data_IF_857078706691
#
_entry.id   IF_857078706691
#
_cell.length_a   1.000
_cell.length_b   1.000
_cell.length_c   1.000
_cell.angle_alpha   90.00
_cell.angle_beta   90.00
_cell.angle_gamma   90.00
#
_symmetry.space_group_name_H-M   'P 1'
#
loop_
_entity.id
_entity.type
_entity.pdbx_description
1 polymer ?
#
# COMPACT_ATOMS: atom_id res chain seq x y z
N UNK A 1 27.33 45.66 26.28
CA UNK A 1 26.66 44.41 25.72
C UNK A 1 25.40 44.77 25.52
N UNK A 2 24.55 44.38 24.50
CA UNK A 2 23.59 44.71 23.93
C UNK A 2 22.25 43.71 23.98
N UNK A 3 20.71 44.53 24.49
CA UNK A 3 20.16 44.07 24.82
C UNK A 3 19.03 42.83 23.75
N UNK A 4 19.95 43.23 22.78
CA UNK A 4 19.69 42.29 21.60
C UNK A 4 20.30 40.61 21.61
N UNK A 5 21.13 40.50 22.32
CA UNK A 5 22.13 39.70 22.60
C UNK A 5 21.10 38.47 23.63
N UNK A 6 20.18 39.33 23.89
CA UNK A 6 19.33 38.31 25.29
C UNK A 6 18.35 37.12 24.01
N UNK A 7 17.75 37.64 23.14
CA UNK A 7 16.39 37.26 22.68
C UNK A 7 17.03 35.93 21.90
N UNK A 8 18.02 36.85 21.41
CA UNK A 8 18.84 35.35 20.02
C UNK A 8 19.23 34.17 20.90
N UNK A 9 19.48 34.62 22.14
CA UNK A 9 19.87 32.95 22.98
C UNK A 9 18.47 32.52 23.24
N UNK A 10 17.31 32.54 23.11
CA UNK A 10 16.32 31.51 23.51
C UNK A 10 15.69 30.79 22.49
N UNK A 11 16.25 31.44 21.01
CA UNK A 11 15.69 30.93 20.23
C UNK A 11 16.45 29.58 19.16
N UNK A 12 17.64 30.35 19.51
CA UNK A 12 18.84 29.24 19.62
C UNK A 12 18.99 27.82 20.43
N UNK A 13 18.85 28.60 21.82
CA UNK A 13 18.44 27.25 22.41
C UNK A 13 17.23 26.71 22.54
N UNK A 14 16.30 27.05 22.09
CA UNK A 14 14.69 26.14 21.27
C UNK A 14 14.87 25.33 20.12
N UNK A 15 15.70 25.85 19.32
CA UNK A 15 16.43 25.12 17.65
C UNK A 15 17.22 24.31 18.85
N UNK A 16 18.51 23.88 19.33
CA UNK A 16 18.96 22.56 19.67
C UNK A 16 17.75 21.81 20.89
N UNK A 17 17.37 22.11 21.65
CA UNK A 17 15.81 21.43 22.15
C UNK A 17 15.55 20.70 20.96
N UNK A 18 14.90 21.14 20.19
CA UNK A 18 14.04 20.75 18.95
C UNK A 18 14.78 19.80 18.58
N UNK A 19 16.09 20.03 17.97
CA UNK A 19 16.85 19.09 17.42
C UNK A 19 17.51 17.49 18.27
N UNK A 20 17.39 18.26 19.59
CA UNK A 20 18.23 16.76 20.13
C UNK A 20 16.67 15.96 19.97
N UNK A 21 15.55 16.92 20.42
CA UNK A 21 14.19 15.73 20.54
C UNK A 21 14.02 14.72 18.84
N UNK A 22 14.20 15.88 17.59
CA UNK A 22 14.31 14.63 16.98
C UNK A 22 15.27 13.68 16.85
N UNK A 23 16.65 13.95 16.91
CA UNK A 23 17.58 12.87 17.16
C UNK A 23 17.20 12.06 18.04
N UNK A 24 16.93 11.97 19.52
CA UNK A 24 16.23 11.04 20.61
C UNK A 24 14.88 10.10 19.62
N UNK A 25 14.06 10.99 18.90
CA UNK A 25 13.15 10.35 18.26
C UNK A 25 13.45 9.11 17.68
N UNK A 26 14.50 9.45 16.28
CA UNK A 26 14.90 8.60 15.50
C UNK A 26 15.67 7.53 16.18
N UNK A 27 16.49 7.83 16.92
CA UNK A 27 16.60 6.85 17.93
C UNK A 27 15.81 5.70 18.54
N UNK A 28 15.12 6.44 19.27
CA UNK A 28 13.57 5.51 19.42
C UNK A 28 12.67 4.47 18.53
N UNK A 29 12.45 5.54 16.88
CA UNK A 29 12.50 4.31 15.77
C UNK A 29 12.90 3.60 15.87
N UNK A 30 14.47 3.77 15.28
CA UNK A 30 15.11 2.70 15.01
C UNK A 30 15.41 0.99 15.83
N UNK A 31 15.58 1.79 17.35
CA UNK A 31 15.67 1.00 18.31
C UNK A 31 14.16 0.08 18.59
N UNK A 32 12.99 0.46 18.37
CA UNK A 32 11.54 -0.08 18.09
C UNK A 32 11.91 -1.31 16.77
N UNK A 33 12.19 -0.67 15.70
CA UNK A 33 12.12 -1.00 14.78
C UNK A 33 12.90 -2.45 14.55
N UNK A 34 14.13 -2.20 15.04
CA UNK A 34 15.06 -3.83 15.26
C UNK A 34 14.62 -4.80 16.21
N UNK A 35 13.87 -4.54 17.49
CA UNK A 35 12.93 -4.96 18.12
C UNK A 35 11.67 -5.96 17.92
N UNK A 36 11.39 -5.08 16.72
CA UNK A 36 9.97 -5.71 15.97
C UNK A 36 10.74 -6.94 14.82
N UNK A 37 11.51 -5.86 14.21
CA UNK A 37 12.15 -7.44 13.27
C UNK A 37 13.31 -8.53 13.81
N UNK A 38 13.21 -8.84 15.13
CA UNK A 38 13.60 -9.72 15.59
C UNK A 38 12.65 -10.30 16.63
N UNK A 39 11.69 -9.65 17.01
CA UNK A 39 10.33 -10.88 17.46
C UNK A 39 9.97 -11.43 16.04
N UNK A 40 9.59 -10.59 15.00
CA UNK A 40 9.00 -10.86 13.55
C UNK A 40 9.76 -12.42 13.42
N UNK A 41 11.77 -12.56 13.41
CA UNK A 41 12.14 -13.06 12.24
C UNK A 41 12.15 -14.62 13.52
N UNK A 42 12.26 -14.14 14.76
CA UNK A 42 11.86 -15.45 16.21
C UNK A 42 10.57 -16.39 15.95
N UNK A 43 9.46 -15.16 15.65
CA UNK A 43 8.19 -16.33 15.25
C UNK A 43 7.97 -16.52 13.98
N UNK A 44 8.73 -16.59 13.38
CA UNK A 44 9.10 -17.17 11.90
C UNK A 44 9.67 -18.32 11.73
N UNK A 45 10.54 -17.98 12.55
CA UNK A 45 11.51 -19.67 13.19
C UNK A 45 10.76 -20.10 13.84
N UNK A 46 10.17 -20.13 14.91
CA UNK A 46 9.22 -20.77 15.91
C UNK A 46 8.43 -21.55 15.05
N UNK A 47 7.87 -20.62 14.27
CA UNK A 47 6.08 -21.55 13.34
C UNK A 47 6.86 -22.13 12.27
N UNK A 48 8.09 -22.22 11.46
CA UNK A 48 8.62 -22.80 10.39
C UNK A 48 8.96 -24.50 11.05
N UNK A 49 9.61 -24.51 12.13
CA UNK A 49 9.36 -25.99 12.89
C UNK A 49 8.59 -26.00 13.24
N UNK A 50 7.43 -26.02 13.91
CA UNK A 50 6.22 -26.00 14.30
C UNK A 50 5.29 -26.44 13.08
N UNK A 51 5.38 -26.14 12.03
CA UNK A 51 5.13 -26.72 10.65
C UNK A 51 5.49 -27.84 9.83
N UNK A 52 7.10 -28.55 10.70
CA UNK A 52 8.06 -29.22 9.69
C UNK A 52 8.91 -28.84 8.86
N UNK A 53 8.64 -27.74 8.68
CA UNK A 53 9.48 -26.79 7.61
C UNK A 53 10.97 -26.30 7.83
N UNK A 54 11.90 -26.49 6.92
CA UNK A 54 13.03 -26.14 7.29
C UNK A 54 13.28 -24.24 7.98
N UNK A 55 13.66 -23.93 8.89
CA UNK A 55 14.15 -22.74 9.27
C UNK A 55 14.99 -21.72 9.20
N UNK A 56 14.32 -20.73 8.22
CA UNK A 56 15.38 -19.73 8.18
C UNK A 56 16.76 -19.97 9.09
N UNK A 57 18.32 -19.66 8.86
CA UNK A 57 19.55 -19.75 9.73
C UNK A 57 18.36 -18.16 10.56
N UNK A 58 19.58 -18.49 11.37
CA UNK A 58 19.31 -17.81 12.61
C UNK A 58 20.28 -16.55 12.44
N UNK A 59 19.78 -15.55 13.06
CA UNK A 59 20.80 -14.01 12.37
C UNK A 59 21.74 -14.37 13.78
N UNK A 60 23.08 -14.04 13.88
CA UNK A 60 23.52 -14.15 15.01
C UNK A 60 23.87 -12.85 15.66
N UNK A 61 23.20 -12.94 17.31
CA UNK A 61 23.25 -12.05 17.83
C UNK A 61 24.32 -10.56 17.46
N UNK A 62 25.33 -10.31 16.74
CA UNK A 62 25.98 -9.20 16.79
C UNK A 62 25.62 -8.91 15.61
N UNK A 63 24.52 -9.24 14.70
CA UNK A 63 24.62 -9.11 13.24
C UNK A 63 23.29 -7.99 13.56
N UNK A 64 23.57 -6.69 13.06
CA UNK A 64 22.30 -5.89 12.85
C UNK A 64 20.97 -6.63 11.55
N UNK A 65 20.31 -6.21 12.41
CA UNK A 65 18.88 -7.16 11.11
C UNK A 65 18.30 -5.43 10.80
N UNK A 66 18.15 -5.27 9.99
CA UNK A 66 17.47 -3.95 8.92
C UNK A 66 16.07 -4.57 8.58
N UNK A 67 15.13 -4.13 8.78
CA UNK A 67 13.96 -3.74 8.37
C UNK A 67 13.69 -2.19 7.65
N UNK A 68 13.69 -2.43 6.17
CA UNK A 68 13.26 -1.07 5.80
C UNK A 68 11.76 -0.60 6.25
N UNK A 69 11.45 0.88 6.33
CA UNK A 69 10.09 1.37 6.93
C UNK A 69 8.74 0.90 6.72
N UNK A 70 8.91 0.54 5.21
CA UNK A 70 7.76 -0.24 4.57
C UNK A 70 7.48 -1.82 5.12
N UNK A 71 8.44 -2.53 5.36
CA UNK A 71 8.34 -3.78 5.66
C UNK A 71 8.00 -3.60 6.73
N UNK A 72 7.93 -2.67 8.12
CA UNK A 72 8.05 -3.33 9.97
C UNK A 72 6.02 -3.09 9.34
N UNK A 73 5.52 -2.85 8.78
CA UNK A 73 4.18 -3.01 8.93
C UNK A 73 3.43 -4.72 8.87
N UNK A 74 4.10 -4.74 7.64
CA UNK A 74 4.05 -6.19 7.33
C UNK A 74 4.21 -7.35 8.49
N UNK A 75 5.50 -6.94 8.76
CA UNK A 75 5.84 -7.62 10.00
C UNK A 75 5.38 -7.62 11.53
N UNK A 76 4.87 -6.55 11.80
CA UNK A 76 3.80 -6.10 12.71
C UNK A 76 2.26 -6.75 12.60
N UNK A 77 1.99 -7.18 11.14
CA UNK A 77 0.54 -7.51 10.76
C UNK A 77 0.85 -9.15 10.90
N UNK A 78 2.29 -10.16 10.71
CA UNK A 78 2.19 -11.18 10.82
C UNK A 78 2.51 -11.16 12.34
N UNK A 79 3.36 -10.80 13.20
CA UNK A 79 2.82 -10.97 15.15
C UNK A 79 1.58 -10.81 15.45
N UNK A 80 0.82 -9.97 15.09
CA UNK A 80 -0.75 -9.71 14.95
C UNK A 80 -1.32 -10.70 14.85
N UNK A 81 -0.92 -11.94 13.67
CA UNK A 81 -1.69 -12.91 12.93
C UNK A 81 -1.46 -14.46 14.10
N UNK A 82 0.32 -14.20 14.02
CA UNK A 82 0.65 -15.34 14.66
C UNK A 82 1.24 -15.51 16.39
N UNK A 83 1.35 -14.24 16.96
CA UNK A 83 2.18 -14.34 17.52
C UNK A 83 1.16 -15.08 18.72
N UNK A 84 1.96 -15.56 20.09
CA UNK A 84 1.16 -15.41 21.62
C UNK A 84 0.98 -14.26 22.49
N UNK A 85 0.06 -13.98 22.85
CA UNK A 85 0.05 -13.17 23.58
C UNK A 85 0.95 -13.31 25.55
N UNK A 86 2.41 -14.10 25.31
CA UNK A 86 2.32 -14.74 26.39
C UNK A 86 3.87 -13.91 27.14
N UNK A 87 3.47 -13.29 27.85
CA UNK A 87 4.24 -12.33 28.79
C UNK A 87 5.04 -11.34 27.85
N UNK A 88 5.13 -10.46 27.99
CA UNK A 88 5.02 -9.30 27.00
C UNK A 88 6.45 -9.18 27.07
N UNK A 89 7.26 -8.63 25.58
CA UNK A 89 8.59 -8.46 25.10
C UNK A 89 9.34 -7.68 26.47
N UNK A 90 10.38 -7.33 26.67
CA UNK A 90 11.48 -7.23 27.37
C UNK A 90 11.31 -5.59 26.93
N UNK A 91 11.09 -5.34 26.29
CA UNK A 91 11.33 -4.30 24.57
C UNK A 91 10.05 -3.26 25.30
N UNK A 92 8.81 -3.90 25.47
CA UNK A 92 7.41 -3.28 25.49
C UNK A 92 7.34 -3.24 27.35
N UNK A 93 8.15 -4.28 27.85
CA UNK A 93 7.96 -3.88 29.33
C UNK A 93 8.83 -2.60 29.88
N UNK A 94 9.53 -2.42 29.60
CA UNK A 94 10.74 -1.03 29.07
C UNK A 94 9.70 0.25 29.12
N UNK A 95 9.17 0.10 27.81
CA UNK A 95 8.23 0.94 26.97
C UNK A 95 7.26 1.62 27.81
N UNK A 96 6.35 0.33 28.53
CA UNK A 96 5.27 1.05 29.49
C UNK A 96 5.84 1.49 30.77
N UNK A 97 6.99 1.54 31.75
CA UNK A 97 7.85 1.32 32.46
C UNK A 97 8.17 3.02 32.38
N UNK A 98 8.68 3.50 31.40
CA UNK A 98 9.13 4.67 30.74
C UNK A 98 7.92 5.35 30.02
N UNK A 99 6.91 5.19 29.95
CA UNK A 99 5.46 6.08 29.59
C UNK A 99 5.95 6.65 28.12
N UNK A 100 6.68 5.82 27.52
CA UNK A 100 7.16 6.22 25.96
C UNK A 100 5.89 6.55 25.44
N UNK A 101 4.46 5.57 25.35
CA UNK A 101 3.60 5.90 24.73
C UNK A 101 2.91 7.59 24.90
N UNK A 102 2.66 8.04 25.78
CA UNK A 102 1.78 8.87 26.17
C UNK A 102 2.99 10.19 26.02
N UNK A 103 4.34 9.81 26.43
CA UNK A 103 5.11 10.87 25.64
C UNK A 103 5.26 11.57 24.06
N UNK A 104 5.41 10.41 23.59
CA UNK A 104 5.58 10.35 22.14
C UNK A 104 3.79 11.07 21.53
N UNK A 105 2.99 10.34 21.93
CA UNK A 105 2.11 10.95 21.87
C UNK A 105 1.08 12.68 22.26
N UNK A 106 2.03 12.89 23.10
CA UNK A 106 2.11 14.06 23.82
C UNK A 106 3.14 15.22 23.31
N UNK A 107 4.54 14.46 22.21
CA UNK A 107 5.41 14.92 21.53
C UNK A 107 4.54 15.31 19.64
N UNK A 108 3.99 14.79 19.47
CA UNK A 108 2.72 14.51 18.54
C UNK A 108 1.87 15.94 18.44
N UNK A 109 1.36 16.11 19.26
CA UNK A 109 0.62 16.66 19.66
C UNK A 109 1.13 18.75 19.83
N UNK A 110 2.31 18.41 20.42
CA UNK A 110 3.24 19.64 20.92
C UNK A 110 3.94 20.08 19.36
N UNK A 111 4.47 18.84 18.92
CA UNK A 111 5.31 19.82 17.39
C UNK A 111 4.62 20.20 16.38
N UNK A 112 3.22 19.46 16.28
CA UNK A 112 2.48 20.06 15.56
C UNK A 112 2.51 21.77 15.47
N UNK A 113 2.82 22.36 16.83
CA UNK A 113 2.28 23.59 17.16
C UNK A 113 3.74 24.49 16.60
N UNK A 114 4.44 23.92 16.26
CA UNK A 114 6.32 24.49 16.14
C UNK A 114 5.98 25.00 14.55
N UNK A 115 5.27 26.10 14.36
CA UNK A 115 5.13 26.68 12.86
C UNK A 115 6.45 27.32 12.29
N UNK A 116 7.60 27.45 12.77
CA UNK A 116 9.18 27.79 12.54
C UNK A 116 10.33 26.44 12.34
N UNK A 117 10.33 25.94 13.11
CA UNK A 117 10.81 24.66 12.34
C UNK A 117 10.42 23.54 11.17
N UNK A 118 11.70 24.06 10.82
CA UNK A 118 11.52 22.67 9.46
C UNK A 118 11.57 21.41 9.47
N UNK A 119 12.00 20.69 10.21
CA UNK A 119 12.11 19.47 10.50
C UNK A 119 10.64 18.69 11.25
N UNK A 120 9.41 19.88 11.51
CA UNK A 120 8.41 19.65 11.92
C UNK A 120 7.72 18.43 12.11
N UNK A 121 7.56 18.36 10.69
CA UNK A 121 7.08 16.79 10.20
C UNK A 121 7.66 15.79 10.60
N UNK A 122 8.91 16.10 9.82
CA UNK A 122 10.03 14.38 10.32
C UNK A 122 9.76 14.32 12.00
N UNK A 123 9.72 15.17 12.14
CA UNK A 123 9.47 14.75 14.19
C UNK A 123 8.10 14.23 14.58
N UNK A 124 7.27 14.77 13.62
CA UNK A 124 5.28 14.22 14.00
C UNK A 124 6.00 12.65 13.05
N UNK A 125 6.20 12.31 12.10
CA UNK A 125 6.34 11.39 11.61
C UNK A 125 7.30 10.07 12.01
N UNK A 126 8.65 10.47 12.53
CA UNK A 126 9.32 9.44 13.05
C UNK A 126 8.72 9.31 14.63
N UNK A 127 7.65 9.77 15.41
CA UNK A 127 7.20 10.10 16.40
C UNK A 127 6.14 8.78 16.42
N UNK A 128 5.15 8.95 15.26
CA UNK A 128 4.16 7.79 14.66
C UNK A 128 4.63 6.99 14.46
N UNK A 129 5.83 6.89 13.79
CA UNK A 129 6.24 5.70 12.97
C UNK A 129 7.21 4.99 14.32
N UNK A 130 7.80 5.46 15.49
CA UNK A 130 8.08 4.57 16.37
C UNK A 130 6.66 4.14 17.21
N UNK A 131 5.76 4.71 17.71
CA UNK A 131 4.24 4.50 18.14
C UNK A 131 3.97 3.29 17.20
N UNK A 132 3.92 3.30 15.46
CA UNK A 132 3.65 1.98 14.86
C UNK A 132 4.85 0.67 15.48
N UNK A 133 6.19 0.96 15.65
CA UNK A 133 6.97 0.21 15.58
C UNK A 133 6.29 -0.67 17.29
N UNK A 134 5.73 0.06 17.96
CA UNK A 134 5.55 -0.10 19.39
C UNK A 134 4.23 -0.87 19.33
N UNK A 135 3.34 -0.36 18.77
CA UNK A 135 1.83 -0.89 18.54
C UNK A 135 1.53 -2.62 18.11
N UNK A 136 2.43 -3.09 18.05
CA UNK A 136 1.79 -5.06 18.23
C UNK A 136 1.16 -5.52 19.50
N UNK A 137 2.14 -4.61 20.21
CA UNK A 137 1.64 -5.53 21.99
C UNK A 137 0.00 -4.12 22.68
N UNK A 138 -0.57 -5.30 22.72
CA UNK A 138 -2.04 -5.33 23.72
C UNK A 138 -1.88 -4.21 25.04
N UNK A 139 -0.76 -3.92 25.38
CA UNK A 139 -0.82 -3.04 26.78
C UNK A 139 -0.60 -1.87 26.30
N UNK A 140 0.70 -2.15 25.29
CA UNK A 140 0.58 -0.57 24.45
C UNK A 140 -0.62 0.43 23.57
N UNK A 141 -1.03 -0.40 23.07
CA UNK A 141 -2.49 0.19 22.03
C UNK A 141 -3.29 0.02 23.34
N UNK A 142 -3.31 -0.31 24.62
CA UNK A 142 -4.73 0.44 25.37
C UNK A 142 -3.90 1.83 25.97
N UNK A 143 -2.93 1.87 26.11
CA UNK A 143 -2.62 3.12 27.05
C UNK A 143 -2.72 4.38 25.66
N UNK A 144 -3.24 4.17 24.54
CA UNK A 144 -3.87 5.61 23.84
C UNK A 144 -5.34 5.91 23.96
N UNK A 145 -6.07 4.92 25.07
CA UNK A 145 -7.61 5.30 25.41
C UNK A 145 -7.00 6.30 26.58
N UNK A 146 -6.19 6.18 27.11
CA UNK A 146 -5.83 6.80 28.55
C UNK A 146 -5.76 8.78 28.37
N UNK A 147 -6.15 9.35 28.97
CA UNK A 147 -5.64 10.72 28.30
C UNK A 147 -4.00 11.37 28.83
N UNK A 148 -4.19 11.93 27.99
CA UNK A 148 -2.42 12.73 27.58
C UNK A 148 -2.50 14.10 27.94
N UNK A 149 -2.13 14.93 28.61
CA UNK A 149 -1.96 16.36 28.90
C UNK A 149 -1.09 16.66 27.45
N UNK A 150 -1.94 17.53 26.38
CA UNK A 150 -1.28 17.97 25.82
C UNK A 150 -0.85 20.03 25.70
N UNK A 151 -1.91 20.26 26.44
CA UNK A 151 -1.37 21.44 27.73
C UNK A 151 -1.34 21.49 28.74
N UNK A 152 -1.10 22.66 29.89
CA UNK A 152 -1.42 23.09 31.03
C UNK A 152 -2.98 23.04 31.12
N UNK A 153 -4.03 23.28 30.42
CA UNK A 153 -5.14 23.10 30.15
C UNK A 153 -5.97 22.50 29.06
N UNK A 154 -5.34 21.53 28.13
CA UNK A 154 -6.22 20.91 27.56
C UNK A 154 -5.44 19.32 27.49
N UNK A 155 -6.19 18.30 28.02
CA UNK A 155 -6.25 16.34 28.43
C UNK A 155 -7.06 16.16 26.79
N UNK A 156 -6.22 15.94 26.39
CA UNK A 156 -6.82 14.50 24.98
C UNK A 156 -6.39 13.31 24.97
N UNK A 157 -6.94 12.34 24.38
CA UNK A 157 -6.92 10.53 24.42
C UNK A 157 -6.02 10.65 23.32
N UNK A 158 -5.03 9.78 22.97
CA UNK A 158 -4.30 9.56 22.30
C UNK A 158 -4.93 9.35 21.06
N UNK A 159 -6.14 8.14 21.05
CA UNK A 159 -6.54 7.96 19.87
C UNK A 159 -7.34 9.13 19.44
N UNK A 160 -7.48 10.44 20.27
CA UNK A 160 -8.01 11.84 19.32
C UNK A 160 -7.23 12.59 18.51
N UNK A 161 -6.46 12.60 19.18
CA UNK A 161 -4.60 13.17 18.24
C UNK A 161 -4.35 12.16 17.32
N UNK A 162 -4.24 10.85 17.66
CA UNK A 162 -4.17 10.20 16.24
C UNK A 162 -4.99 10.53 14.86
N UNK A 163 -6.33 10.14 15.25
CA UNK A 163 -7.58 10.93 14.38
C UNK A 163 -7.57 12.33 13.82
N UNK A 164 -7.18 13.52 14.89
CA UNK A 164 -7.08 14.65 14.48
C UNK A 164 -5.74 14.60 13.49
N UNK A 165 -5.00 13.77 13.61
CA UNK A 165 -3.61 13.65 12.69
C UNK A 165 -3.80 12.92 11.39
N UNK A 166 -4.94 11.59 11.41
CA UNK A 166 -5.44 11.21 10.09
C UNK A 166 -6.59 12.09 8.93
N UNK A 167 -7.35 12.89 9.90
CA UNK A 167 -8.11 13.84 9.18
C UNK A 167 -7.45 15.09 8.46
N UNK A 168 -5.73 15.39 8.90
CA UNK A 168 -4.62 16.27 8.75
C UNK A 168 -5.11 17.28 9.12
N UNK A 169 -5.70 17.43 10.08
CA UNK A 169 -6.00 18.82 11.22
C UNK A 169 -4.91 18.99 12.05
N UNK A 170 -4.03 18.32 12.28
CA UNK A 170 -3.22 18.49 13.17
C UNK A 170 -1.33 18.95 12.38
N UNK A 171 -1.39 18.13 10.84
CA UNK A 171 -0.64 18.84 9.88
C UNK A 171 -1.40 18.57 8.63
N UNK A 172 -1.72 19.34 7.37
CA UNK A 172 -1.43 18.52 5.93
C UNK A 172 -1.13 18.15 5.69
N UNK A 173 -0.56 17.00 5.88
CA UNK A 173 0.93 15.88 5.34
C UNK A 173 0.22 14.32 5.14
N UNK A 174 0.89 14.18 3.86
CA UNK A 174 0.12 12.71 3.62
C UNK A 174 1.00 11.63 4.43
N UNK A 175 2.38 11.77 4.43
CA UNK A 175 3.16 11.46 5.62
C UNK A 175 2.37 11.12 6.97
N UNK A 176 2.36 12.25 7.76
CA UNK A 176 2.04 11.71 8.92
C UNK A 176 0.42 11.35 9.04
N UNK A 177 -0.27 11.45 7.93
CA UNK A 177 -1.76 10.73 7.57
C UNK A 177 -1.50 9.12 7.73
N UNK A 178 -0.75 8.94 6.73
CA UNK A 178 -0.05 7.60 6.85
C UNK A 178 0.58 6.37 8.05
N UNK A 179 1.06 7.59 8.69
CA UNK A 179 1.72 6.81 9.85
C UNK A 179 0.78 6.92 10.69
N UNK A 180 0.13 7.59 11.20
CA UNK A 180 -1.29 8.09 12.10
C UNK A 180 -1.97 6.98 11.68
N UNK A 181 -2.81 6.74 10.62
CA UNK A 181 -3.39 5.50 10.10
C UNK A 181 -3.00 4.31 10.53
N UNK A 182 -1.59 4.02 10.07
CA UNK A 182 -0.96 2.85 11.10
C UNK A 182 -1.03 2.51 12.25
N UNK A 183 -0.54 3.07 12.45
CA UNK A 183 -1.17 3.31 14.52
C UNK A 183 -2.57 2.78 14.92
N UNK A 184 -3.48 3.25 14.25
CA UNK A 184 -4.89 3.42 14.38
C UNK A 184 -5.42 2.37 14.18
N UNK A 185 -4.76 1.40 12.72
CA UNK A 185 -5.14 0.47 12.37
C UNK A 185 -4.68 -0.77 13.09
N UNK A 186 -3.21 -0.62 13.61
CA UNK A 186 -2.82 -1.44 14.93
C UNK A 186 -3.31 -1.56 15.82
N UNK A 187 -4.02 -0.71 16.46
CA UNK A 187 -4.70 -0.07 18.03
C UNK A 187 -5.92 -1.16 17.72
N UNK A 188 -6.82 -0.64 16.71
CA UNK A 188 -8.10 -1.20 16.61
C UNK A 188 -8.06 -2.75 16.13
N UNK A 189 -6.88 -3.53 15.71
CA UNK A 189 -6.55 -5.05 15.34
C UNK A 189 -7.36 -5.45 16.54
N UNK A 190 -8.18 -6.82 15.49
CA UNK A 190 -8.03 -7.85 16.59
C UNK A 190 -7.98 -9.41 15.97
N UNK A 191 -7.34 -9.88 16.74
CA UNK A 191 -6.57 -11.37 16.17
C UNK A 191 -7.94 -12.53 15.92
N UNK A 192 -8.27 -13.49 14.81
CA UNK A 192 -9.10 -14.07 14.73
C UNK A 192 -9.74 -15.40 15.61
N UNK A 193 -8.21 -15.43 15.84
CA UNK A 193 -7.71 -16.66 17.05
C UNK A 193 -8.32 -16.44 18.61
N UNK A 194 -8.53 -15.45 18.96
CA UNK A 194 -9.30 -14.95 20.24
C UNK A 194 -10.17 -15.21 21.06
N UNK A 195 -10.86 -16.20 20.24
CA UNK A 195 -12.42 -16.70 20.66
C UNK A 195 -12.56 -17.19 22.28
N UNK A 196 -11.58 -17.51 22.93
CA UNK A 196 -11.65 -18.23 24.39
C UNK A 196 -10.81 -17.42 25.71
N UNK A 197 -10.70 -15.80 25.33
CA UNK A 197 -9.87 -15.06 26.60
C UNK A 197 -10.64 -14.06 26.60
N UNK A 198 -11.49 -13.66 27.81
CA UNK A 198 -12.75 -12.18 28.08
C UNK A 198 -11.89 -10.90 28.45
N UNK A 199 -10.78 -11.19 28.85
CA UNK A 199 -10.61 -10.09 29.63
C UNK A 199 -9.48 -9.40 27.80
N UNK A 200 -9.03 -9.96 26.96
CA UNK A 200 -8.80 -9.73 25.82
C UNK A 200 -10.10 -8.88 24.65
N UNK A 201 -11.28 -9.66 25.12
CA UNK A 201 -12.54 -9.14 24.15
C UNK A 201 -12.56 -7.57 25.39
N UNK A 202 -13.08 -6.95 26.23
CA UNK A 202 -13.20 -6.34 27.46
C UNK A 202 -12.32 -5.12 26.67
N UNK A 203 -11.19 -5.59 27.00
CA UNK A 203 -9.92 -4.37 25.95
C UNK A 203 -10.53 -4.07 24.61
N UNK A 204 -10.60 -5.01 23.98
CA UNK A 204 -10.92 -4.36 22.60
C UNK A 204 -12.13 -3.49 22.27
N UNK A 205 -13.10 -3.54 23.26
CA UNK A 205 -14.54 -3.08 22.91
C UNK A 205 -14.18 -1.69 23.67
N UNK A 206 -13.16 -1.35 24.52
CA UNK A 206 -12.71 0.14 25.23
C UNK A 206 -12.06 1.09 23.88
N UNK A 207 -11.38 0.08 23.19
CA UNK A 207 -10.43 0.65 22.09
C UNK A 207 -11.46 1.32 21.14
N UNK A 208 -12.38 0.28 20.67
CA UNK A 208 -13.61 0.67 19.53
C UNK A 208 -14.47 1.78 19.97
N UNK A 209 -14.94 1.44 21.34
CA UNK A 209 -15.51 2.89 22.05
C UNK A 209 -14.78 3.56 21.76
N UNK A 210 -14.03 3.86 22.23
CA UNK A 210 -13.12 4.96 22.02
C UNK A 210 -12.43 5.75 20.72
N UNK A 211 -12.70 5.02 19.96
CA UNK A 211 -12.32 5.45 18.16
C UNK A 211 -14.18 6.04 18.02
N UNK A 212 -14.85 4.98 18.68
CA UNK A 212 -16.44 5.93 18.27
C UNK A 212 -16.50 6.76 18.77
N UNK A 213 -16.32 7.23 19.70
CA UNK A 213 -16.58 8.67 20.84
C UNK A 213 -15.51 10.28 20.54
N UNK A 214 -14.64 9.87 19.90
CA UNK A 214 -13.86 10.75 18.66
C UNK A 214 -14.04 10.74 17.42
N UNK A 215 -15.86 10.60 17.53
CA UNK A 215 -15.88 10.60 15.94
C UNK A 215 -15.25 9.50 14.67
N UNK A 216 -14.42 8.54 15.12
CA UNK A 216 -13.01 7.65 14.34
C UNK A 216 -13.99 7.14 13.21
N UNK A 217 -15.34 6.93 12.94
CA UNK A 217 -16.30 6.22 11.84
C UNK A 217 -16.70 7.30 10.50
N UNK A 218 -16.56 8.62 11.26
CA UNK A 218 -16.40 9.41 9.80
C UNK A 218 -15.18 9.88 9.49
N UNK A 219 -14.32 9.88 10.26
CA UNK A 219 -13.17 10.30 9.88
C UNK A 219 -12.16 9.05 9.11
N UNK A 220 -12.18 8.44 9.21
CA UNK A 220 -12.24 6.42 8.59
C UNK A 220 -12.63 7.12 7.27
N UNK A 221 -13.91 7.02 7.16
CA UNK A 221 -15.50 7.35 6.03
C UNK A 221 -14.62 8.14 5.08
N UNK A 222 -14.39 9.62 5.86
CA UNK A 222 -13.19 10.84 5.03
C UNK A 222 -12.33 10.01 4.25
N UNK A 223 -11.46 9.43 5.40
CA UNK A 223 -9.92 8.90 4.49
C UNK A 223 -10.32 7.77 3.52
N UNK A 224 -11.51 7.20 3.47
CA UNK A 224 -11.49 6.09 2.63
C UNK A 224 -11.96 6.51 0.80
N UNK A 225 -12.28 8.05 0.84
CA UNK A 225 -12.93 9.03 0.06
C UNK A 225 -11.44 9.58 -0.33
N UNK A 226 -10.60 9.20 0.07
CA UNK A 226 -9.50 10.22 -0.48
C UNK A 226 -9.23 10.25 -2.00
N UNK A 227 -8.77 11.43 -2.14
CA UNK A 227 -8.28 11.41 -3.92
C UNK A 227 -7.34 12.39 -4.06
N UNK A 228 -7.15 13.09 -3.25
CA UNK A 228 -5.63 13.81 -3.07
C UNK A 228 -4.53 13.24 -2.11
N UNK A 229 -3.25 13.44 -2.19
CA UNK A 229 -2.43 12.74 -3.23
C UNK A 229 -2.98 11.81 -4.25
N UNK A 230 -2.79 12.20 -5.56
CA UNK A 230 -3.25 10.95 -6.22
C UNK A 230 -2.40 9.70 -6.11
N UNK A 231 -1.40 9.98 -5.98
CA UNK A 231 -0.06 9.14 -5.78
C UNK A 231 -0.28 7.83 -4.36
N UNK A 232 -0.97 8.73 -3.39
CA UNK A 232 -1.15 7.98 -2.11
C UNK A 232 -2.42 7.42 -1.51
N UNK A 233 -3.27 7.96 -2.34
CA UNK A 233 -4.86 7.58 -2.37
C UNK A 233 -5.24 6.36 -2.08
N UNK A 234 -4.73 5.13 -2.88
CA UNK A 234 -4.56 3.62 -2.69
C UNK A 234 -4.06 3.09 -1.57
N UNK A 235 -2.90 3.98 -1.06
CA UNK A 235 -2.40 3.62 0.40
C UNK A 235 -2.91 4.20 1.71
N UNK A 236 -4.00 4.76 1.21
CA UNK A 236 -4.98 5.34 2.76
C UNK A 236 -5.71 4.86 2.97
N UNK A 237 -6.61 4.43 1.32
CA UNK A 237 -7.62 3.65 1.72
C UNK A 237 -7.49 2.62 1.91
N UNK A 238 -6.85 2.09 1.64
CA UNK A 238 -5.86 0.29 2.18
C UNK A 238 -6.12 0.16 3.69
N UNK A 239 -5.77 1.51 4.41
CA UNK A 239 -5.39 1.31 5.70
C UNK A 239 -6.67 1.72 6.30
N UNK A 240 -7.16 3.03 5.58
CA UNK A 240 -8.77 3.29 6.47
C UNK A 240 -9.80 2.05 6.53
N UNK A 241 -9.79 1.52 5.32
CA UNK A 241 -10.70 0.51 5.03
C UNK A 241 -9.99 -0.98 5.84
N UNK A 242 -9.49 -1.36 5.98
CA UNK A 242 -8.27 -2.27 7.12
C UNK A 242 -8.90 -1.97 8.73
N UNK A 243 -8.62 -0.54 8.84
CA UNK A 243 -9.39 -0.10 10.32
C UNK A 243 -10.74 -0.53 10.61
N UNK A 244 -11.52 0.34 9.22
CA UNK A 244 -12.99 -0.34 9.13
C UNK A 244 -13.21 -1.60 8.81
N UNK A 245 -12.93 -2.52 8.89
CA UNK A 245 -12.90 -4.15 8.72
C UNK A 245 -12.82 -4.77 10.27
N UNK A 246 -11.62 -4.16 11.03
CA UNK A 246 -11.20 -4.44 12.55
C UNK A 246 -12.56 -3.76 13.10
N UNK A 247 -13.11 -2.63 12.92
CA UNK A 247 -14.12 -2.10 13.97
C UNK A 247 -15.49 -2.53 13.44
N UNK A 248 -15.51 -3.44 12.42
CA UNK A 248 -16.94 -4.08 12.16
C UNK A 248 -17.12 -5.19 12.87
N UNK A 249 -16.02 -5.78 13.41
CA UNK A 249 -16.26 -6.80 14.29
C UNK A 249 -17.30 -5.98 15.47
N UNK A 250 -17.67 -5.04 16.00
CA UNK A 250 -18.52 -4.52 16.55
C UNK A 250 -19.81 -4.39 16.43
N UNK A 251 -20.80 -5.68 16.68
CA UNK A 251 -21.93 -5.45 16.58
C UNK A 251 -22.51 -3.97 16.00
N UNK A 252 -22.60 -2.84 17.07
CA UNK A 252 -22.95 -1.84 17.01
C UNK A 252 -22.58 -1.10 15.95
N UNK A 253 -20.96 -0.80 16.30
CA UNK A 253 -20.60 -0.68 14.40
C UNK A 253 -20.63 -0.67 13.03
N UNK A 254 -20.93 -2.41 12.97
CA UNK A 254 -21.36 -2.77 12.08
C UNK A 254 -22.91 -2.23 11.60
N UNK A 255 -23.71 -1.97 12.28
CA UNK A 255 -25.32 -1.64 12.21
C UNK A 255 -24.85 -0.08 12.29
N UNK A 256 -24.30 0.93 12.52
CA UNK A 256 -23.64 2.32 12.24
C UNK A 256 -23.36 2.41 10.53
N UNK A 257 -22.32 1.77 10.34
CA UNK A 257 -21.71 0.96 8.94
C UNK A 257 -23.02 1.00 7.97
N UNK A 258 -23.86 -0.29 8.32
CA UNK A 258 -25.15 -0.36 7.16
C UNK A 258 -25.89 0.71 7.17
N UNK A 259 -26.21 1.36 7.97
CA UNK A 259 -26.88 2.64 7.42
C UNK A 259 -26.08 3.78 6.72
N UNK A 260 -25.21 3.63 6.57
CA UNK A 260 -24.84 4.71 5.73
C UNK A 260 -25.08 4.21 4.20
N UNK A 261 -25.28 5.69 3.20
CA UNK A 261 -25.23 5.63 1.83
C UNK A 261 -23.96 4.66 1.22
N UNK A 262 -23.04 4.64 1.66
CA UNK A 262 -21.33 3.85 0.64
C UNK A 262 -21.71 2.59 0.55
N UNK A 263 -22.62 2.50 1.54
CA UNK A 263 -22.35 0.71 1.15
C UNK A 263 -23.85 0.26 0.72
N UNK A 264 -25.01 0.96 0.26
CA UNK A 264 -26.03 0.82 -0.44
C UNK A 264 -26.08 1.39 -2.06
N UNK A 265 -25.56 2.39 -2.07
CA UNK A 265 -24.77 3.09 -3.39
C UNK A 265 -23.47 2.22 -4.17
N UNK A 266 -23.81 2.37 -5.18
CA UNK A 266 -22.44 1.79 -6.12
C UNK A 266 -21.23 2.37 -5.86
N UNK A 267 -20.97 3.55 -5.13
CA UNK A 267 -20.15 4.15 -4.31
C UNK A 267 -18.90 3.48 -4.10
N UNK A 268 -18.91 2.80 -3.56
CA UNK A 268 -17.83 1.73 -2.65
C UNK A 268 -17.51 0.76 -3.26
N UNK A 269 -18.17 0.11 -4.63
CA UNK A 269 -18.06 -0.66 -5.52
C UNK A 269 -16.91 -0.16 -6.75
N UNK A 270 -17.16 1.24 -7.57
CA UNK A 270 -16.31 2.01 -7.80
C UNK A 270 -15.01 2.09 -7.53
N UNK A 271 -14.90 2.58 -6.24
CA UNK A 271 -13.71 2.74 -5.59
C UNK A 271 -12.79 1.31 -5.76
N UNK A 272 -13.47 0.12 -5.36
CA UNK A 272 -12.69 -1.18 -6.08
C UNK A 272 -12.92 -1.56 -7.28
N UNK A 273 -13.43 -0.95 -8.28
CA UNK A 273 -13.27 -1.20 -9.66
C UNK A 273 -11.59 -1.27 -10.23
N UNK A 274 -11.39 -0.13 -10.34
CA UNK A 274 -9.66 -0.09 -10.71
C UNK A 274 -8.47 0.95 -9.82
N UNK A 275 -7.45 0.74 -9.43
CA UNK A 275 -7.02 1.39 -9.00
C UNK A 275 -6.40 2.68 -9.23
N UNK A 276 -6.19 3.56 -8.53
CA UNK A 276 -5.94 5.52 -8.59
C UNK A 276 -5.05 5.64 -9.61
N UNK A 277 -3.48 4.37 -9.36
CA UNK A 277 -2.33 4.55 -10.31
C UNK A 277 -2.21 2.98 -10.35
N UNK A 278 -1.57 2.81 -12.15
CA UNK A 278 -0.91 1.28 -12.33
C UNK A 278 0.13 1.07 -11.89
N UNK A 279 0.81 1.66 -10.76
CA UNK A 279 2.07 1.27 -9.92
C UNK A 279 1.62 0.83 -8.46
N UNK A 280 0.44 1.07 -8.33
CA UNK A 280 0.19 0.98 -7.07
C UNK A 280 -0.66 -0.44 -6.74
N UNK A 281 -0.91 -1.08 -7.96
CA UNK A 281 -1.49 -2.86 -7.91
C UNK A 281 -1.79 -3.29 -6.88
N UNK A 282 -0.49 -3.73 -6.01
CA UNK A 282 -0.85 -4.21 -4.79
C UNK A 282 -1.02 -3.56 -3.53
N UNK A 283 -1.21 -2.19 -3.52
CA UNK A 283 -2.07 -1.53 -2.22
C UNK A 283 -3.52 -1.78 -2.56
N UNK A 284 -4.16 -1.87 -4.00
CA UNK A 284 -4.96 -1.63 -4.17
C UNK A 284 -5.77 -3.41 -4.24
N UNK A 285 -5.14 -4.66 -4.46
CA UNK A 285 -5.42 -5.68 -4.21
C UNK A 285 -5.62 -6.01 -2.77
N UNK A 286 -4.49 -5.47 -1.76
CA UNK A 286 -4.97 -5.36 -0.52
C UNK A 286 -6.49 -4.29 -0.10
N UNK A 287 -6.17 -3.59 -0.79
CA UNK A 287 -8.12 -2.70 -0.38
C UNK A 287 -9.07 -3.32 -0.89
N UNK A 288 -8.87 -3.73 -1.90
CA UNK A 288 -9.74 -4.94 -2.45
C UNK A 288 -10.30 -5.85 -1.86
N UNK A 289 -9.43 -6.77 -1.03
CA UNK A 289 -9.57 -7.53 -0.55
C UNK A 289 -9.83 -7.31 1.18
N UNK A 290 -9.60 -6.31 1.83
CA UNK A 290 -10.57 -5.60 3.06
C UNK A 290 -12.16 -5.24 2.89
N UNK A 291 -12.01 -4.20 1.56
CA UNK A 291 -13.50 -3.71 1.31
C UNK A 291 -14.51 -5.19 0.70
N UNK A 292 -13.92 -6.29 0.33
CA UNK A 292 -14.87 -7.54 0.18
C UNK A 292 -15.15 -7.92 1.73
N UNK A 293 -14.44 -8.17 2.70
CA UNK A 293 -14.90 -8.23 4.00
C UNK A 293 -15.27 -7.24 4.85
N UNK A 294 -15.45 -6.10 4.66
CA UNK A 294 -16.06 -5.23 4.75
C UNK A 294 -17.80 -5.11 4.04
N UNK A 295 -17.78 -5.31 3.32
CA UNK A 295 -19.27 -5.30 2.53
C UNK A 295 -19.79 -6.66 3.12
N UNK A 296 -19.22 -7.80 3.22
CA UNK A 296 -20.00 -9.25 3.41
C UNK A 296 -20.22 -9.20 5.42
N UNK A 297 -19.55 -8.38 6.16
CA UNK A 297 -19.81 -7.96 7.43
C UNK A 297 -21.40 -6.99 7.47
N UNK A 298 -20.95 -6.02 6.39
CA UNK A 298 -22.30 -4.50 6.68
C UNK A 298 -23.48 -5.05 6.19
N UNK A 299 -22.96 -6.10 4.57
CA UNK A 299 -24.60 -6.19 4.26
C UNK A 299 -25.15 -7.17 4.49
N UNK A 300 -24.65 -8.62 5.04
CA UNK A 300 -24.62 -10.09 5.47
C UNK A 300 -24.90 -10.79 4.28
N UNK A 301 -24.52 -10.05 3.04
CA UNK A 301 -24.48 -11.27 1.43
C UNK A 301 -22.77 -11.14 1.52
N UNK A 302 -22.65 -12.74 1.40
CA UNK A 302 -21.01 -13.10 0.91
C UNK A 302 -20.94 -11.99 -0.61
N UNK A 303 -20.00 -11.76 -0.38
CA UNK A 303 -19.42 -10.89 -1.79
C UNK A 303 -18.67 -11.77 -2.40
N UNK A 304 -19.39 -12.38 -3.34
CA UNK A 304 -19.19 -12.81 -4.49
C UNK A 304 -18.80 -11.83 -5.34
N UNK A 305 -17.30 -11.77 -5.42
CA UNK A 305 -16.52 -10.89 -6.34
C UNK A 305 -16.66 -11.82 -7.47
N UNK A 306 -17.51 -11.31 -8.24
CA UNK A 306 -17.52 -12.25 -9.89
C UNK A 306 -15.97 -12.09 -10.05
N UNK A 307 -15.50 -13.49 -10.68
CA UNK A 307 -13.88 -13.74 -10.68
C UNK A 307 -13.36 -12.64 -12.19
N UNK A 308 -14.41 -11.70 -12.40
CA UNK A 308 -13.86 -10.74 -13.34
C UNK A 308 -13.12 -9.89 -13.13
N UNK A 309 -12.54 -9.66 -12.30
CA UNK A 309 -12.07 -8.29 -11.81
C UNK A 309 -10.42 -8.72 -11.49
N UNK A 310 -10.09 -9.77 -11.29
CA UNK A 310 -8.96 -10.59 -11.34
C UNK A 310 -8.30 -10.08 -13.20
N UNK A 311 -8.94 -9.60 -13.52
CA UNK A 311 -8.68 -9.65 -15.18
C UNK A 311 -8.72 -8.46 -16.00
N UNK A 312 -8.73 -7.48 -15.96
CA UNK A 312 -8.16 -5.79 -17.02
C UNK A 312 -6.91 -6.61 -17.66
N UNK A 313 -6.23 -7.49 -16.92
CA UNK A 313 -4.76 -7.62 -17.71
C UNK A 313 -4.78 -9.27 -18.71
N UNK A 314 -5.65 -9.96 -17.83
CA UNK A 314 -5.47 -11.41 -18.55
C UNK A 314 -6.71 -11.45 -19.47
N UNK A 315 -7.37 -10.78 -19.05
CA UNK A 315 -8.86 -10.22 -20.90
C UNK A 315 -8.09 -9.43 -21.51
N UNK A 316 -7.22 -8.39 -21.59
CA UNK A 316 -6.42 -7.53 -22.64
C UNK A 316 -5.36 -8.61 -23.45
N UNK A 317 -4.66 -9.64 -22.34
CA UNK A 317 -3.69 -10.78 -22.88
C UNK A 317 -4.82 -12.16 -23.64
N UNK A 318 -6.01 -12.69 -22.76
CA UNK A 318 -7.13 -12.91 -23.52
C UNK A 318 -7.80 -12.95 -24.69
N UNK A 319 -8.06 -11.80 -24.57
CA UNK A 319 -8.86 -10.83 -26.13
C UNK A 319 -7.96 -10.71 -26.76
N UNK A 320 -6.24 -10.02 -26.90
CA UNK A 320 -5.23 -10.35 -27.75
C UNK A 320 -5.32 -11.21 -28.38
N UNK A 321 -4.69 -12.92 -27.15
CA UNK A 321 -4.49 -13.94 -27.92
C UNK A 321 -6.28 -14.65 -28.25
N UNK A 322 -7.05 -14.42 -28.30
CA UNK A 322 -8.16 -14.89 -28.86
C UNK A 322 -7.95 -13.87 -30.49
N UNK A 323 -7.59 -12.52 -30.40
CA UNK A 323 -8.00 -11.83 -31.67
C UNK A 323 -6.48 -12.93 -32.63
N UNK A 324 -5.62 -12.81 -31.83
CA UNK A 324 -4.31 -13.85 -32.80
C UNK A 324 -4.89 -14.97 -32.96
N UNK A 325 -5.68 -15.62 -32.45
CA UNK A 325 -6.04 -17.12 -32.58
C UNK A 325 -7.52 -17.03 -33.45
N UNK A 326 -8.21 -16.21 -33.51
CA UNK A 326 -9.32 -15.94 -34.19
C UNK A 326 -8.98 -15.81 -36.08
N UNK A 327 -8.81 -16.95 -36.92
CA UNK A 327 -8.84 -16.86 -37.73
C UNK A 327 -9.80 -15.94 -38.89
N UNK A 328 -9.73 -15.01 -38.17
CA UNK A 328 -10.70 -14.05 -39.25
C UNK A 328 -10.75 -14.31 -40.60
N UNK A 329 -11.77 -15.23 -40.62
CA UNK A 329 -12.66 -15.67 -42.13
C UNK A 329 -13.50 -15.23 -42.53
N UNK A 330 -13.48 -13.79 -43.81
CA UNK A 330 -14.36 -12.94 -44.46
C UNK A 330 -15.23 -13.66 -45.62
N UNK A 331 -16.31 -13.64 -46.22
CA UNK A 331 -17.18 -14.27 -46.90
C UNK A 331 -16.56 -13.43 -48.25
N UNK A 332 -16.08 -14.28 -49.27
CA UNK A 332 -14.97 -13.80 -50.26
C UNK A 332 -15.85 -12.73 -50.92
N UNK A 333 -17.51 -12.51 -51.24
CA UNK A 333 -18.10 -11.89 -51.96
C UNK A 333 -17.95 -10.33 -51.33
N UNK A 334 -18.03 -10.62 -49.90
CA UNK A 334 -18.52 -9.32 -49.13
C UNK A 334 -16.95 -8.54 -48.78
N UNK A 335 -16.00 -9.13 -49.05
CA UNK A 335 -14.20 -8.89 -48.82
C UNK A 335 -13.77 -7.83 -50.46
N UNK A 336 -14.76 -9.13 -51.33
CA UNK A 336 -14.38 -7.96 -52.83
C UNK A 336 -15.36 -7.01 -53.21
N UNK A 337 -16.82 -6.99 -52.53
CA UNK A 337 -17.65 -5.76 -52.42
C UNK A 337 -16.43 -4.57 -51.41
N UNK A 338 -16.07 -4.68 -50.55
CA UNK A 338 -15.38 -3.75 -49.67
C UNK A 338 -14.09 -3.15 -50.52
N UNK A 339 -13.68 -4.39 -51.15
CA UNK A 339 -11.99 -3.67 -52.11
C UNK A 339 -12.92 -2.94 -53.60
N UNK A 340 -14.19 -3.62 -53.93
CA UNK A 340 -14.34 -2.86 -54.82
C UNK A 340 -14.83 -1.06 -54.66
N UNK A 341 -15.43 -0.88 -53.37
CA UNK A 341 -15.69 0.40 -52.82
C UNK A 341 -14.15 1.22 -52.38
N UNK A 342 -13.49 0.57 -52.23
CA UNK A 342 -12.05 1.14 -51.89
C UNK A 342 -11.33 1.84 -53.31
N UNK A 343 -11.70 0.83 -53.81
CA UNK A 343 -10.50 0.97 -55.20
C UNK A 343 -11.78 2.38 -56.10
N UNK A 344 -12.69 2.03 -55.72
CA UNK A 344 -13.80 3.37 -56.24
C UNK A 344 -13.58 4.58 -55.63
N UNK A 345 -13.45 4.69 -54.42
CA UNK A 345 -13.17 5.93 -53.55
C UNK A 345 -11.65 6.66 -53.65
N UNK A 346 -10.62 5.30 -54.43
CA UNK A 346 -9.24 5.83 -54.59
C UNK A 346 -8.96 6.35 -56.19
N UNK A 347 -10.61 6.31 -56.90
CA UNK A 347 -10.74 6.64 -58.05
C UNK A 347 -10.23 5.46 -59.49
N UNK A 348 -10.06 4.75 -58.37
CA UNK A 348 -9.15 3.47 -59.87
C UNK A 348 -10.67 2.75 -60.25
N UNK A 349 -11.36 3.04 -60.98
CA UNK A 349 -12.95 3.01 -61.02
C UNK A 349 -12.65 1.79 -62.13
N UNK A 350 -11.92 1.89 -63.52
CA UNK A 350 -11.60 0.63 -64.32
C UNK A 350 -10.97 -0.86 -63.55
N UNK A 351 -9.96 -0.88 -62.38
CA UNK A 351 -10.13 -1.87 -62.01
C UNK A 351 -10.86 -2.67 -61.16
N UNK A 352 -11.94 -1.26 -60.62
CA UNK A 352 -12.93 -1.58 -59.29
C UNK A 352 -14.45 -2.60 -60.63
N UNK A 353 -14.24 -1.77 -62.12
CA UNK A 353 -15.37 -2.20 -62.71
C UNK A 353 -15.07 -4.07 -63.11
N UNK A 354 -13.82 -3.98 -63.65
CA UNK A 354 -12.92 -5.38 -63.87
C UNK A 354 -13.12 -6.27 -62.73
N UNK A 355 -12.81 -5.90 -61.64
CA UNK A 355 -13.15 -6.62 -60.58
C UNK A 355 -14.57 -6.96 -60.06
N UNK A 356 -15.71 -6.09 -60.31
CA UNK A 356 -16.83 -6.52 -60.14
C UNK A 356 -17.31 -7.61 -61.23
N UNK A 357 -16.76 -7.34 -62.29
CA UNK A 357 -17.19 -8.58 -63.73
C UNK A 357 -16.87 -9.81 -63.89
N UNK A 358 -15.75 -10.23 -62.45
CA UNK A 358 -14.79 -11.21 -62.44
C UNK A 358 -15.73 -11.93 -61.06
N UNK A 359 -15.64 -10.93 -60.20
CA UNK A 359 -16.22 -11.60 -59.19
C UNK A 359 -17.59 -12.21 -59.02
N UNK A 360 -18.54 -11.55 -59.61
CA UNK A 360 -20.09 -11.81 -60.13
C UNK A 360 -20.57 -11.36 -58.79
N UNK A 361 -20.38 -9.69 -58.84
CA UNK A 361 -20.91 -9.37 -57.74
C UNK A 361 -22.05 -8.74 -57.70
N UNK A 362 -23.61 -8.64 -57.05
CA UNK A 362 -24.30 -8.22 -56.92
C UNK A 362 -24.81 -6.82 -57.80
N UNK A 363 -25.30 -6.32 -59.01
CA UNK A 363 -25.14 -5.12 -59.46
C UNK A 363 -25.63 -3.78 -58.43
N UNK A 364 -24.95 -3.23 -57.42
CA UNK A 364 -25.77 -2.79 -56.29
C UNK A 364 -26.62 -1.86 -57.34
N UNK A 365 -28.16 -1.65 -57.26
CA UNK A 365 -29.14 -0.69 -57.45
C UNK A 365 -29.05 0.60 -56.77
N UNK A 366 -28.67 1.74 -56.96
CA UNK A 366 -28.56 2.85 -56.45
C UNK A 366 -29.41 3.38 -55.44
N UNK A 367 -29.13 3.03 -54.02
CA UNK A 367 -30.33 3.64 -52.62
C UNK A 367 -29.35 4.23 -51.81
N UNK A 368 -29.46 5.66 -51.68
CA UNK A 368 -29.02 6.67 -51.10
C UNK A 368 -28.97 5.94 -49.46
N UNK A 369 -28.02 6.05 -49.03
CA UNK A 369 -27.60 5.38 -48.06
C UNK A 369 -28.62 5.48 -46.61
N UNK A 370 -28.83 4.44 -45.70
CA UNK A 370 -29.17 4.43 -44.46
C UNK A 370 -28.13 4.62 -43.53
N UNK A 371 -28.11 5.58 -42.48
CA UNK A 371 -26.79 6.16 -41.82
C UNK A 371 -26.10 5.13 -40.75
N UNK A 372 -25.21 4.15 -40.64
CA UNK A 372 -25.01 3.55 -39.62
C UNK A 372 -24.63 4.38 -38.70
N UNK A 373 -25.01 4.51 -37.68
CA UNK A 373 -24.95 5.48 -36.61
C UNK A 373 -23.56 5.60 -35.63
N UNK A 374 -22.40 6.06 -36.01
CA UNK A 374 -21.53 6.07 -35.17
C UNK A 374 -21.66 6.33 -33.67
N UNK A 375 -21.84 5.77 -32.82
CA UNK A 375 -22.13 6.49 -31.28
C UNK A 375 -21.42 7.03 -30.53
N UNK A 376 -20.71 8.58 -31.73
CA UNK A 376 -20.82 9.66 -30.55
C UNK A 376 -21.43 10.18 -29.46
N UNK A 377 -21.34 9.82 -27.96
CA UNK A 377 -21.12 10.62 -27.21
C UNK A 377 -20.90 11.84 -27.27
N UNK A 378 -22.24 12.50 -26.82
CA UNK A 378 -22.24 13.95 -26.19
C UNK A 378 -23.47 14.41 -25.68
N UNK A 379 -22.95 15.32 -24.59
CA UNK A 379 -24.52 16.04 -23.66
C UNK A 379 -24.52 17.11 -23.96
N UNK A 380 -25.82 17.14 -23.36
CA UNK A 380 -26.35 18.92 -24.27
C UNK A 380 -26.34 19.42 -22.38
N UNK A 381 -25.78 20.46 -22.46
CA UNK A 381 -26.16 21.44 -21.25
C UNK A 381 -27.23 22.46 -21.29
N UNK A 382 -28.13 23.14 -20.37
CA UNK A 382 -28.31 24.62 -20.36
C UNK A 382 -27.25 25.50 -20.18
N UNK A 383 -26.90 26.44 -21.01
CA UNK A 383 -26.80 27.71 -20.74
C UNK A 383 -26.09 28.51 -19.69
N UNK A 384 -24.89 29.11 -19.96
CA UNK A 384 -24.13 30.25 -19.38
C UNK A 384 -23.38 31.43 -20.91
N UNK A 385 -23.45 32.67 -20.76
CA UNK A 385 -23.03 32.95 -21.93
C UNK A 385 -21.93 33.84 -21.79
N UNK A 386 -20.55 33.94 -22.92
CA UNK A 386 -19.99 34.91 -23.08
C UNK A 386 -18.68 34.85 -23.90
N UNK A 387 -18.29 35.55 -24.58
CA UNK A 387 -17.01 36.19 -25.55
C UNK A 387 -15.70 34.88 -25.66
N UNK A 388 -15.55 34.63 -27.30
CA UNK A 388 -14.80 35.43 -28.42
C UNK A 388 -13.17 35.12 -27.76
N UNK A 389 -12.51 35.28 -28.81
CA UNK A 389 -11.25 33.97 -29.22
C UNK A 389 -9.92 34.25 -30.05
N UNK A 390 -8.97 33.50 -29.58
CA UNK A 390 -8.15 32.86 -30.29
C UNK A 390 -7.11 31.43 -30.20
N UNK A 391 -6.00 30.92 -30.72
CA UNK A 391 -5.67 30.64 -31.74
C UNK A 391 -5.40 29.38 -32.29
N UNK A 392 -5.84 28.57 -33.18
CA UNK A 392 -4.88 28.11 -34.46
C UNK A 392 -3.82 27.29 -34.44
N UNK A 393 -2.93 26.71 -35.63
CA UNK A 393 -2.23 25.59 -36.02
C UNK A 393 -2.48 24.30 -35.18
N UNK A 394 -2.72 23.16 -35.83
CA UNK A 394 -2.29 22.18 -37.07
C UNK A 394 -0.86 21.37 -36.71
N UNK A 395 -0.50 20.26 -37.06
CA UNK A 395 -1.18 19.39 -37.68
C UNK A 395 -0.24 17.45 -37.10
N UNK A 396 -0.76 16.56 -37.81
CA UNK A 396 -1.39 15.36 -37.43
C UNK A 396 -0.16 14.07 -36.85
N UNK A 397 -0.80 13.26 -36.64
CA UNK A 397 0.21 12.10 -36.46
C UNK A 397 0.07 11.14 -37.30
N UNK A 398 1.29 10.23 -37.57
CA UNK A 398 1.52 8.91 -38.05
C UNK A 398 1.78 8.03 -37.25
N UNK A 399 1.54 6.49 -36.89
CA UNK A 399 2.04 5.50 -36.63
C UNK A 399 2.76 4.67 -37.27
N UNK A 400 3.60 3.97 -36.89
CA UNK A 400 5.08 3.12 -37.23
C UNK A 400 5.31 2.14 -37.61
N UNK A 401 6.07 1.91 -38.94
CA UNK A 401 5.87 0.32 -39.25
C UNK A 401 6.68 -0.24 -38.55
N UNK A 402 6.10 -1.61 -38.78
CA UNK A 402 6.85 -2.96 -38.51
C UNK A 402 7.65 -3.54 -39.46
N UNK A 403 8.61 -3.93 -38.68
CA UNK A 403 9.97 -4.41 -39.79
C UNK A 403 9.33 -6.15 -40.04
N UNK A 404 9.59 -6.39 -41.09
CA UNK A 404 9.81 -7.78 -41.90
C UNK A 404 10.26 -9.06 -40.97
N UNK A 405 10.16 -9.92 -40.95
CA UNK A 405 10.59 -11.29 -41.09
C UNK A 405 10.90 -12.23 -42.53
N UNK A 406 11.66 -13.10 -42.52
CA UNK A 406 12.47 -13.49 -43.53
C UNK A 406 12.55 -15.07 -42.96
N UNK A 407 12.03 -15.91 -43.81
CA UNK A 407 12.42 -17.12 -42.90
C UNK A 407 13.16 -18.11 -44.21
N UNK A 408 14.39 -18.90 -43.73
CA UNK A 408 14.79 -19.89 -44.32
C UNK A 408 15.66 -21.00 -42.97
N UNK A 409 15.62 -22.05 -43.62
CA UNK A 409 16.10 -23.34 -42.68
C UNK A 409 16.65 -24.30 -44.32
N UNK A 410 17.05 -25.58 -43.71
CA UNK A 410 17.90 -25.95 -42.08
C UNK A 410 19.29 -26.42 -42.38
N UNK A 411 19.90 -26.65 -41.62
CA UNK A 411 20.59 -28.45 -41.67
C UNK A 411 21.63 -28.61 -40.17
N UNK A 412 21.83 -29.61 -39.87
CA UNK A 412 22.64 -30.56 -38.78
C UNK A 412 24.02 -29.88 -38.28
N UNK A 413 24.82 -29.67 -37.49
CA UNK A 413 25.40 -30.55 -36.94
C UNK A 413 26.02 -31.51 -35.25
N UNK A 414 25.98 -32.00 -35.12
CA UNK A 414 26.63 -32.04 -33.35
C UNK A 414 28.41 -32.12 -33.24
N UNK A 415 28.31 -31.53 -32.29
CA UNK A 415 29.47 -32.32 -31.23
C UNK A 415 29.97 -31.43 -29.53
N UNK A 416 30.37 -32.26 -28.45
CA UNK A 416 30.24 -31.87 -27.09
C UNK A 416 31.51 -31.41 -27.01
N UNK A 417 32.25 -30.16 -25.60
CA UNK A 417 32.96 -30.70 -25.02
C UNK A 417 32.71 -29.81 -23.71
N UNK A 418 33.58 -30.09 -22.59
CA UNK A 418 33.23 -29.89 -21.26
C UNK A 418 34.17 -28.46 -20.75
N UNK A 419 33.68 -28.60 -19.07
CA UNK A 419 34.10 -27.14 -18.83
C UNK A 419 35.46 -26.79 -18.27
N UNK A 420 36.09 -25.30 -18.34
CA UNK A 420 37.66 -25.11 -17.40
C UNK A 420 37.02 -24.65 -15.72
N UNK A 421 38.27 -24.99 -15.67
CA UNK A 421 38.63 -25.18 -14.02
C UNK A 421 38.83 -24.02 -13.51
N UNK A 422 38.79 -24.22 -12.05
CA UNK A 422 39.46 -22.71 -11.05
C UNK A 422 40.99 -22.97 -11.54
N UNK A 423 42.39 -21.78 -11.47
CA UNK A 423 43.21 -21.70 -10.49
C UNK A 423 43.09 -21.78 -9.18
N UNK A 424 44.38 -22.74 -8.68
CA UNK A 424 44.60 -22.67 -7.22
C UNK A 424 45.92 -22.67 -6.77
N UNK A 425 46.37 -21.68 -5.86
CA UNK A 425 47.61 -21.52 -6.15
C UNK A 425 48.01 -21.57 -4.13
N UNK A 426 49.09 -21.87 -3.57
CA UNK A 426 49.18 -21.90 -2.43
C UNK A 426 50.54 -21.28 -1.87
N UNK A 427 50.38 -20.79 -0.52
CA UNK A 427 51.53 -20.94 0.17
C UNK A 427 51.25 -20.22 1.52
N UNK A 428 50.57 -21.14 2.63
CA UNK A 428 51.72 -21.61 3.62
C UNK A 428 52.52 -20.66 4.29
N UNK A 429 52.42 -20.22 5.67
CA UNK A 429 53.22 -20.21 6.42
C UNK A 429 52.60 -20.00 8.25
N UNK A 430 52.83 -20.63 8.65
CA UNK A 430 52.62 -21.04 10.31
C UNK A 430 53.94 -21.58 10.95
N UNK A 431 54.35 -21.11 11.82
CA UNK A 431 54.84 -21.29 13.03
C UNK A 431 53.99 -21.72 14.23
N UNK A 432 53.70 -22.31 15.34
CA UNK A 432 54.71 -23.72 15.66
C UNK A 432 54.07 -23.96 17.03
N UNK A 433 53.90 -25.11 16.92
CA UNK A 433 53.43 -25.61 18.52
C UNK A 433 54.48 -26.06 19.45
N UNK A 434 54.93 -26.06 20.59
CA UNK A 434 55.15 -26.06 21.33
C UNK A 434 54.35 -26.83 22.78
N UNK A 435 54.69 -28.26 22.65
CA UNK A 435 53.73 -29.16 23.93
C UNK A 435 54.59 -29.03 25.56
N UNK A 436 54.59 -28.75 26.45
CA UNK A 436 54.90 -29.96 27.61
C UNK A 436 53.98 -29.96 28.88
N UNK A 437 53.26 -30.59 29.57
CA UNK A 437 52.86 -31.29 30.66
C UNK A 437 53.23 -30.79 31.66
N UNK A 438 52.09 -31.13 32.27
CA UNK A 438 51.52 -31.56 34.15
C UNK A 438 51.76 -30.58 34.88
N UNK A 439 50.28 -31.15 35.45
CA UNK A 439 49.91 -31.18 37.23
C UNK A 439 49.99 -29.90 37.98
N UNK A 440 49.10 -30.58 39.27
CA UNK A 440 48.51 -30.51 40.35
C UNK A 440 48.49 -29.25 41.32
N UNK A 441 47.46 -28.84 41.60
CA UNK A 441 46.72 -28.90 42.95
C UNK A 441 47.08 -27.50 43.83
N UNK A 442 46.11 -27.45 44.72
CA UNK A 442 46.23 -26.67 45.28
C UNK A 442 45.66 -24.79 45.56
N UNK A 443 44.01 -24.03 45.85
CA UNK A 443 43.80 -24.29 47.03
C UNK A 443 43.81 -23.08 47.92
N UNK A 444 43.26 -22.24 48.64
CA UNK A 444 43.22 -21.31 49.29
C UNK A 444 43.78 -20.06 49.00
N UNK A 445 42.56 -19.01 48.77
CA UNK A 445 42.45 -17.88 49.59
C UNK A 445 41.12 -17.16 48.71
#
# INVERSE_FOLDING_TARGET
>A
MRIEESELSTDESVFLQREMVKNACLTLKKYFTAHVSIIYHNLKRSLARVNNSSPPPPTPAYKSMFAPSEDVQDYIDFIHEYGSDDGGNECEKRAVLLNITPLLVQLVALASSWKNYSNRIDVIVTALESLVAMSFSRQITLSFCKQTEVSSTESQSGIKILLRAVEGELVPDVTVQKAALRVLCNCVWKSQKDGSKPNNASNQVLLWSSVRLNNGIKILMSALNTKVPITEADAIRTLACKALCALSVNEHICQVLSKLPMFHNENFHILMREPVLSDHIREHTKFQKYASILIERVTGKSFQMQQSSAIPMFTAINKADIIMQTKITYPQKELLSIIHDHLRSQGLNQTADMLMSEAKLPQEIELKPPATHWIAANSKTPLFKNCSPSLLVKEPFTPLQCKKLSVASPLTDQKSLTPLRRPSHNTVCTPASMKSNNDKLMQDN
#
